data_IF_354075114565
#
_entry.id   IF_354075114565
#
_cell.length_a   1.000
_cell.length_b   1.000
_cell.length_c   1.000
_cell.angle_alpha   90.00
_cell.angle_beta   90.00
_cell.angle_gamma   90.00
#
_symmetry.space_group_name_H-M   'P 1'
#
loop_
_entity.id
_entity.type
_entity.pdbx_description
1 polymer ?
#
# COMPACT_ATOMS: atom_id res chain seq x y z
N UNK A 1 20.94 -17.45 9.75
CA UNK A 1 20.33 -17.84 9.26
C UNK A 1 19.89 -19.52 10.40
N UNK A 2 18.94 -19.10 11.36
CA UNK A 2 19.08 -20.29 12.26
C UNK A 2 17.56 -21.13 12.59
N UNK A 3 17.36 -20.75 11.12
CA UNK A 3 15.94 -21.43 11.13
C UNK A 3 15.93 -21.61 9.82
N UNK A 4 15.91 -23.50 8.92
CA UNK A 4 15.38 -23.88 7.76
C UNK A 4 14.08 -23.58 7.77
N UNK A 5 13.44 -22.67 6.87
CA UNK A 5 11.99 -22.61 6.75
C UNK A 5 12.43 -21.93 5.32
N UNK A 6 11.47 -22.49 4.44
CA UNK A 6 11.64 -22.46 2.77
C UNK A 6 10.81 -20.87 2.39
N UNK A 7 12.03 -20.10 2.50
CA UNK A 7 11.76 -18.53 2.09
C UNK A 7 11.39 -18.13 0.90
N UNK A 8 11.11 -19.28 -0.13
CA UNK A 8 10.67 -18.53 -1.64
C UNK A 8 10.47 -20.20 -1.99
N UNK A 9 9.41 -20.09 -3.46
CA UNK A 9 8.92 -21.17 -4.22
C UNK A 9 9.98 -21.25 -5.15
N UNK A 10 10.50 -20.01 -5.65
CA UNK A 10 11.34 -19.98 -6.92
C UNK A 10 12.88 -20.09 -7.05
N UNK A 11 13.02 -21.45 -7.43
CA UNK A 11 14.04 -21.72 -7.70
C UNK A 11 15.80 -20.91 -7.95
N UNK A 12 15.40 -19.91 -8.87
CA UNK A 12 16.43 -18.77 -9.12
C UNK A 12 17.16 -18.12 -7.48
N UNK A 13 15.64 -17.60 -7.26
CA UNK A 13 16.09 -17.33 -5.80
C UNK A 13 16.51 -17.89 -4.37
N UNK A 14 16.20 -18.92 -4.21
CA UNK A 14 16.41 -19.84 -3.75
C UNK A 14 18.07 -20.36 -3.79
N UNK A 15 18.63 -19.98 -4.65
CA UNK A 15 20.15 -20.38 -5.08
C UNK A 15 20.98 -18.91 -4.44
N UNK A 16 20.83 -17.74 -4.84
CA UNK A 16 20.64 -16.66 -4.26
C UNK A 16 20.41 -16.42 -2.67
N UNK A 17 19.39 -17.19 -1.78
CA UNK A 17 19.02 -16.77 -0.54
C UNK A 17 20.69 -17.67 -0.08
N UNK A 18 20.96 -18.52 -0.61
CA UNK A 18 22.61 -19.31 0.41
C UNK A 18 23.37 -18.74 -0.27
N UNK A 19 23.72 -17.85 -1.87
CA UNK A 19 24.83 -17.23 -1.88
C UNK A 19 25.05 -16.00 -0.70
N UNK A 20 23.91 -15.12 -0.45
CA UNK A 20 23.89 -13.99 0.58
C UNK A 20 24.28 -14.54 1.93
N UNK A 21 23.37 -15.62 2.27
CA UNK A 21 24.11 -15.73 3.66
C UNK A 21 25.50 -16.31 4.05
N UNK A 22 26.01 -17.43 3.00
CA UNK A 22 27.66 -17.65 2.71
C UNK A 22 28.23 -16.11 3.07
N UNK A 23 27.70 -15.18 2.17
CA UNK A 23 28.57 -13.48 1.76
C UNK A 23 28.00 -12.96 3.26
N UNK A 24 26.99 -13.09 4.15
CA UNK A 24 26.79 -12.58 5.38
C UNK A 24 26.22 -11.70 5.22
N UNK A 25 25.34 -11.58 3.95
CA UNK A 25 24.41 -10.60 3.38
C UNK A 25 22.89 -10.74 4.24
N UNK A 26 22.38 -9.74 4.80
CA UNK A 26 21.13 -9.99 5.46
C UNK A 26 19.82 -9.28 4.52
N UNK A 27 18.95 -10.25 4.30
CA UNK A 27 18.12 -9.59 3.23
C UNK A 27 16.46 -9.03 3.84
N UNK A 28 15.63 -9.34 3.09
CA UNK A 28 14.18 -8.85 3.74
C UNK A 28 13.49 -9.65 4.40
N UNK A 29 14.12 -11.24 4.30
CA UNK A 29 13.56 -11.93 5.24
C UNK A 29 14.20 -12.14 6.72
N UNK A 30 15.81 -11.79 6.74
CA UNK A 30 16.33 -11.73 7.99
C UNK A 30 15.86 -10.74 9.22
N UNK A 31 15.49 -9.56 8.23
CA UNK A 31 14.56 -7.89 8.91
C UNK A 31 13.46 -8.53 9.63
N UNK A 32 12.57 -9.57 8.37
CA UNK A 32 11.52 -10.16 8.88
C UNK A 32 11.58 -10.57 10.04
N UNK A 33 12.48 -11.36 10.28
CA UNK A 33 12.76 -12.58 11.61
C UNK A 33 13.19 -11.83 12.89
N UNK A 34 13.52 -10.71 12.43
CA UNK A 34 14.14 -10.08 13.57
C UNK A 34 12.96 -9.32 14.07
N UNK A 35 12.07 -8.89 13.61
CA UNK A 35 11.09 -8.52 14.02
C UNK A 35 10.10 -8.71 14.81
N UNK A 36 10.16 -9.98 14.66
CA UNK A 36 8.73 -10.86 15.18
C UNK A 36 9.05 -11.38 16.52
N UNK A 37 8.22 -11.02 17.38
CA UNK A 37 6.62 -10.43 17.35
C UNK A 37 6.53 -9.45 16.73
N UNK A 38 5.45 -9.22 15.30
CA UNK A 38 4.92 -7.40 14.78
C UNK A 38 3.74 -7.13 15.97
N UNK A 39 3.85 -6.10 16.15
CA UNK A 39 3.47 -4.93 16.93
C UNK A 39 1.81 -5.16 16.04
N UNK A 40 0.95 -6.06 17.69
CA UNK A 40 -0.43 -6.18 17.49
C UNK A 40 -1.55 -5.35 16.75
N UNK A 41 -1.35 -4.03 17.55
CA UNK A 41 -2.35 -2.67 17.65
C UNK A 41 -2.07 -2.44 16.01
N UNK A 42 -0.77 -2.73 15.28
CA UNK A 42 -0.53 -1.91 13.94
C UNK A 42 -1.17 -3.15 12.67
N UNK A 43 -0.86 -4.46 13.08
CA UNK A 43 -1.69 -5.37 12.27
C UNK A 43 -3.04 -5.27 12.77
N UNK A 44 -3.57 -5.19 13.50
CA UNK A 44 -5.48 -4.71 13.68
C UNK A 44 -5.64 -3.09 13.27
N UNK A 45 -4.80 -2.82 12.69
CA UNK A 45 -5.35 -1.62 12.55
C UNK A 45 -5.61 -0.39 12.99
N UNK A 46 -5.18 -0.74 14.64
CA UNK A 46 -6.19 -0.20 15.54
C UNK A 46 -5.13 0.82 16.68
N UNK A 47 -4.14 1.56 15.99
CA UNK A 47 -3.36 2.29 16.24
C UNK A 47 -3.66 3.20 15.43
N UNK A 48 -3.94 4.43 16.16
CA UNK A 48 -4.08 5.89 15.18
C UNK A 48 -3.11 6.91 15.49
N UNK A 49 -2.36 7.77 14.36
CA UNK A 49 -1.62 8.52 14.33
C UNK A 49 -1.52 9.38 13.67
N UNK A 50 -2.85 10.32 13.22
CA UNK A 50 -2.52 10.67 12.10
C UNK A 50 -2.40 12.24 12.60
N UNK A 51 -2.97 12.45 13.70
CA UNK A 51 -2.52 13.59 14.57
C UNK A 51 -1.52 13.79 15.71
N UNK A 52 -0.96 14.77 16.61
CA UNK A 52 -0.17 14.90 16.70
C UNK A 52 -0.32 14.65 18.75
N UNK A 53 -1.50 14.48 18.92
CA UNK A 53 -2.92 14.02 20.23
C UNK A 53 -2.02 12.62 20.55
N UNK A 54 -1.91 11.56 19.55
CA UNK A 54 -1.37 10.15 19.85
C UNK A 54 -0.17 9.86 19.65
N UNK A 55 -0.03 8.93 19.21
CA UNK A 55 -0.58 7.49 18.98
C UNK A 55 -1.73 7.36 19.78
N UNK A 56 -2.93 6.95 19.74
CA UNK A 56 -3.93 6.26 19.91
C UNK A 56 -3.83 4.81 20.16
N UNK A 57 -3.99 4.09 21.25
CA UNK A 57 -4.39 2.74 20.82
C UNK A 57 -5.82 2.01 21.48
N UNK A 58 -6.27 1.20 20.65
CA UNK A 58 -7.62 0.93 20.77
C UNK A 58 -7.47 -0.69 21.36
N UNK A 59 -7.69 -1.05 22.80
CA UNK A 59 -7.46 -2.49 23.30
C UNK A 59 -8.41 -3.17 22.33
N UNK A 60 -8.39 -4.28 21.51
CA UNK A 60 -9.25 -5.22 21.21
C UNK A 60 -9.99 -6.24 21.88
N UNK A 61 -9.42 -6.58 23.23
CA UNK A 61 -10.21 -7.31 23.95
C UNK A 61 -10.66 -6.19 25.48
N UNK A 62 -11.02 -4.85 25.51
CA UNK A 62 -11.82 -4.35 26.05
C UNK A 62 -13.13 -4.71 26.24
N UNK A 63 -13.62 -4.84 27.20
CA UNK A 63 -14.93 -5.15 27.56
C UNK A 63 -16.16 -3.51 26.79
N UNK A 64 -15.54 -2.66 27.00
CA UNK A 64 -15.99 -1.24 26.76
C UNK A 64 -15.29 -1.22 25.67
N UNK A 65 -15.76 -0.15 24.73
CA UNK A 65 -15.05 0.70 23.65
C UNK A 65 -14.51 1.76 24.01
N UNK A 66 -13.39 1.57 24.71
CA UNK A 66 -12.99 2.79 24.59
C UNK A 66 -12.34 4.23 23.56
N UNK A 67 -13.20 5.69 23.32
CA UNK A 67 -12.49 6.15 22.06
C UNK A 67 -11.09 6.24 22.20
N UNK A 68 -10.98 7.09 20.64
CA UNK A 68 -9.37 7.75 21.34
C UNK A 68 -9.62 9.35 21.93
N UNK A 69 -8.31 9.87 22.17
CA UNK A 69 -8.28 11.06 22.65
C UNK A 69 -9.41 12.25 21.87
N UNK A 70 -9.19 11.91 20.92
CA UNK A 70 -10.38 12.88 19.59
C UNK A 70 -11.78 11.90 19.87
N UNK A 71 -12.32 11.29 19.84
CA UNK A 71 -13.35 11.07 20.04
C UNK A 71 -13.99 9.56 19.37
N UNK A 72 -12.35 9.10 18.41
CA UNK A 72 -12.85 8.41 17.36
C UNK A 72 -13.19 7.09 17.83
N UNK A 73 -14.64 5.91 17.54
CA UNK A 73 -14.50 4.66 17.40
C UNK A 73 -13.74 3.52 16.94
N UNK A 74 -13.48 2.75 17.39
CA UNK A 74 -12.99 1.54 17.08
C UNK A 74 -12.71 1.23 15.52
N UNK A 75 -14.31 1.21 14.91
CA UNK A 75 -14.56 1.27 13.54
C UNK A 75 -13.86 2.52 12.43
N UNK A 76 -14.02 3.54 13.74
CA UNK A 76 -13.33 4.88 12.68
C UNK A 76 -12.15 4.97 12.69
N UNK A 77 -11.30 4.00 13.65
CA UNK A 77 -9.95 4.33 13.60
C UNK A 77 -9.76 3.19 12.47
N UNK A 78 -10.20 2.50 12.30
CA UNK A 78 -9.85 1.06 11.42
C UNK A 78 -9.98 1.32 10.06
N UNK A 79 -11.58 1.90 9.55
CA UNK A 79 -11.77 2.48 8.54
C UNK A 79 -10.96 4.04 7.59
N UNK A 80 -10.60 4.54 8.83
CA UNK A 80 -9.60 5.54 8.47
C UNK A 80 -8.47 5.18 7.77
N UNK A 81 -7.79 4.06 8.90
CA UNK A 81 -6.49 3.79 8.47
C UNK A 81 -6.69 3.05 7.24
N UNK A 82 -7.92 2.48 6.66
CA UNK A 82 -7.59 1.68 5.70
C UNK A 82 -8.07 2.71 4.60
N UNK A 83 -8.92 3.20 4.39
CA UNK A 83 -9.01 4.25 3.48
C UNK A 83 -7.72 5.70 2.98
N UNK A 84 -7.12 5.83 4.26
CA UNK A 84 -5.62 6.36 3.85
C UNK A 84 -4.06 5.32 3.04
N UNK A 85 -4.59 3.82 2.80
CA UNK A 85 -3.69 3.07 3.17
C UNK A 85 -3.72 3.11 1.09
N UNK A 86 -5.09 2.95 0.87
CA UNK A 86 -5.89 3.22 -0.59
C UNK A 86 -5.52 4.48 -0.94
N UNK A 87 -5.62 5.75 -0.38
CA UNK A 87 -4.65 6.76 -0.70
C UNK A 87 -3.44 6.77 -1.23
N UNK A 88 -2.83 6.72 -0.86
CA UNK A 88 -1.22 6.40 -0.78
C UNK A 88 -1.07 6.05 -1.74
N UNK A 89 -1.30 4.70 -1.89
CA UNK A 89 -1.42 3.72 -3.14
C UNK A 89 -1.58 4.20 -4.12
N UNK A 90 -2.83 5.01 -4.31
CA UNK A 90 -3.79 5.78 -5.35
C UNK A 90 -2.69 6.86 -6.00
N UNK A 91 -2.13 7.74 -4.31
CA UNK A 91 -1.70 8.63 -5.33
C UNK A 91 0.08 8.32 -5.73
N UNK A 92 0.44 7.33 -5.04
CA UNK A 92 1.22 6.72 -6.24
C UNK A 92 1.70 6.69 -7.53
N UNK A 93 0.36 6.02 -7.74
CA UNK A 93 -0.11 5.58 -9.18
C UNK A 93 -0.24 6.86 -9.89
N UNK A 94 -0.68 7.57 -9.15
CA UNK A 94 -1.38 9.38 -10.14
C UNK A 94 0.02 10.03 -10.26
N UNK A 95 1.42 9.76 -9.36
CA UNK A 95 2.63 10.55 -9.68
C UNK A 95 3.21 9.45 -10.20
N UNK A 96 3.03 8.45 -10.89
CA UNK A 96 3.84 7.38 -11.78
C UNK A 96 3.44 7.71 -12.87
N UNK A 97 2.16 7.92 -13.02
CA UNK A 97 1.71 8.44 -14.52
C UNK A 97 1.84 10.23 -14.66
N UNK A 98 1.89 10.69 -14.09
CA UNK A 98 2.09 12.67 -13.87
C UNK A 98 3.73 12.71 -14.39
N UNK A 99 4.50 11.95 -13.84
CA UNK A 99 6.58 12.34 -13.78
C UNK A 99 7.24 11.18 -14.91
N UNK A 100 6.47 10.85 -15.83
CA UNK A 100 6.31 10.19 -17.01
C UNK A 100 7.91 10.62 -17.56
N UNK A 101 8.29 12.10 -17.83
CA UNK A 101 9.65 12.61 -18.22
C UNK A 101 10.68 11.68 -17.18
N UNK A 102 10.45 11.63 -15.69
CA UNK A 102 11.56 11.14 -15.45
C UNK A 102 11.96 8.85 -15.14
N UNK A 103 10.72 8.94 -15.90
CA UNK A 103 10.96 7.04 -16.10
C UNK A 103 11.85 6.64 -17.03
N UNK A 104 12.25 5.63 -16.95
CA UNK A 104 13.74 4.66 -17.88
C UNK A 104 12.97 4.99 -19.30
N UNK A 105 13.58 4.81 -20.29
CA UNK A 105 13.18 4.68 -21.76
C UNK A 105 11.87 4.07 -22.42
N UNK A 106 12.32 2.44 -21.70
CA UNK A 106 11.62 1.54 -21.98
C UNK A 106 10.32 1.53 -21.30
N UNK A 107 10.05 2.14 -20.42
CA UNK A 107 8.82 2.68 -19.87
C UNK A 107 8.12 3.97 -20.73
N UNK A 108 9.09 4.82 -20.83
CA UNK A 108 8.18 6.43 -21.89
C UNK A 108 7.91 5.83 -22.98
N UNK A 109 8.34 4.62 -24.05
CA UNK A 109 7.74 4.29 -24.99
C UNK A 109 6.29 3.10 -24.65
N UNK A 110 6.03 3.02 -23.46
CA UNK A 110 4.97 2.05 -23.22
C UNK A 110 4.07 3.09 -22.32
N UNK A 111 4.10 4.13 -21.88
CA UNK A 111 3.25 5.03 -21.02
C UNK A 111 3.77 6.51 -21.56
N UNK A 112 2.64 6.72 -22.05
CA UNK A 112 1.66 8.39 -21.52
C UNK A 112 1.15 9.15 -22.58
N UNK A 113 -0.36 9.32 -22.46
CA UNK A 113 -1.46 9.99 -22.80
C UNK A 113 -1.51 11.56 -21.62
N UNK A 114 -1.09 12.82 -22.17
CA UNK A 114 -0.95 13.66 -21.11
C UNK A 114 -1.79 14.45 -20.39
N UNK A 115 -3.18 13.89 -21.11
CA UNK A 115 -4.10 14.38 -20.78
C UNK A 115 -4.90 14.06 -19.44
N UNK A 116 -5.00 12.92 -19.06
CA UNK A 116 -5.28 12.22 -18.22
C UNK A 116 -4.62 12.60 -16.72
N UNK A 117 -3.99 13.84 -16.19
CA UNK A 117 -3.72 13.87 -14.76
C UNK A 117 -3.58 15.70 -14.87
N UNK A 118 -4.91 16.00 -14.78
CA UNK A 118 -5.47 15.80 -13.41
C UNK A 118 -6.97 15.65 -14.02
N UNK A 119 -7.32 14.46 -13.57
CA UNK A 119 -8.54 13.84 -13.77
C UNK A 119 -9.72 13.68 -12.76
N UNK A 120 -10.58 12.23 -12.80
CA UNK A 120 -11.45 12.68 -11.39
C UNK A 120 -10.92 11.76 -10.35
N UNK A 121 -9.87 11.01 -10.80
CA UNK A 121 -8.91 10.42 -9.37
C UNK A 121 -8.21 11.30 -8.47
N UNK A 122 -7.69 12.44 -8.92
CA UNK A 122 -7.22 13.61 -7.91
C UNK A 122 -8.37 14.01 -6.99
N UNK A 123 -9.44 14.59 -7.58
CA UNK A 123 -10.99 14.65 -6.80
C UNK A 123 -11.31 13.70 -5.82
N UNK A 124 -11.77 12.43 -6.21
CA UNK A 124 -11.35 10.90 -5.46
C UNK A 124 -10.94 11.13 -4.22
N UNK A 125 -8.99 11.11 -4.45
CA UNK A 125 -8.30 11.47 -3.49
C UNK A 125 -8.79 12.68 -2.34
N UNK A 126 -8.94 13.76 -2.49
CA UNK A 126 -9.25 14.98 -2.05
C UNK A 126 -10.49 14.39 -1.02
N UNK A 127 -11.20 14.21 -1.65
CA UNK A 127 -13.00 13.56 -1.21
C UNK A 127 -12.56 12.58 -0.21
N UNK A 128 -11.81 11.13 -0.24
CA UNK A 128 -11.41 10.48 0.38
C UNK A 128 -10.49 10.98 1.86
N UNK A 129 -9.80 12.04 1.57
CA UNK A 129 -8.75 12.77 2.69
C UNK A 129 -9.46 13.12 3.60
N UNK A 130 -10.89 14.16 3.07
CA UNK A 130 -11.60 14.86 4.03
C UNK A 130 -12.29 13.91 4.80
N UNK A 131 -12.62 12.87 4.22
CA UNK A 131 -13.29 11.53 4.70
C UNK A 131 -12.80 10.84 6.40
N UNK A 132 -11.69 10.55 6.00
CA UNK A 132 -10.73 9.94 6.97
C UNK A 132 -9.69 11.03 7.99
N UNK A 133 -10.06 12.79 7.64
CA UNK A 133 -9.62 13.67 8.56
C UNK A 133 -10.51 14.35 9.44
N UNK A 134 -11.37 14.21 9.03
CA UNK A 134 -12.60 15.43 9.63
C UNK A 134 -13.40 14.19 10.84
N UNK A 135 -13.08 12.96 10.59
CA UNK A 135 -13.22 11.67 12.02
C UNK A 135 -14.72 11.67 12.20
N UNK A 136 -15.77 12.09 10.73
CA UNK A 136 -17.06 11.05 10.45
C UNK A 136 -17.21 10.50 10.73
N UNK A 137 -18.76 9.91 11.12
CA UNK A 137 -19.08 7.77 11.38
C UNK A 137 -18.55 7.15 10.58
N UNK A 138 -18.17 5.82 10.19
CA UNK A 138 -17.96 5.13 9.38
C UNK A 138 -19.55 4.51 8.66
N UNK A 139 -19.28 5.03 7.46
CA UNK A 139 -21.10 4.84 6.55
C UNK A 139 -20.29 4.13 5.10
N UNK A 140 -21.31 3.49 4.55
CA UNK A 140 -20.87 3.30 3.68
C UNK A 140 -19.89 3.47 2.32
N UNK A 141 -20.30 5.18 2.79
CA UNK A 141 -19.10 6.42 1.86
C UNK A 141 -17.51 5.69 1.60
N UNK A 142 -17.06 5.61 3.08
CA UNK A 142 -16.20 4.98 3.11
C UNK A 142 -15.03 4.14 2.67
N UNK A 143 -16.50 2.58 1.92
CA UNK A 143 -16.31 2.00 0.95
C UNK A 143 -16.16 1.89 -0.14
N UNK A 144 -17.16 2.87 -0.42
CA UNK A 144 -17.64 3.80 -1.95
C UNK A 144 -16.24 4.71 -2.03
N UNK A 145 -15.69 5.22 -1.43
CA UNK A 145 -14.60 6.30 -1.82
C UNK A 145 -13.45 5.71 -2.00
N UNK A 146 -13.00 4.14 -1.09
CA UNK A 146 -11.99 3.38 -1.03
C UNK A 146 -12.02 2.41 -2.62
N UNK A 147 -12.99 2.34 -3.25
CA UNK A 147 -13.47 1.32 -4.18
C UNK A 147 -13.33 2.43 -5.42
N UNK A 148 -13.81 3.79 -5.16
CA UNK A 148 -13.83 4.68 -6.77
C UNK A 148 -11.97 4.83 -6.47
N UNK A 149 -11.65 5.40 -5.43
CA UNK A 149 -10.41 6.10 -5.75
C UNK A 149 -9.25 4.75 -5.90
N UNK A 150 -9.61 3.45 -5.75
CA UNK A 150 -8.72 2.19 -6.23
C UNK A 150 -8.76 1.65 -7.53
N UNK A 151 -10.30 1.99 -8.39
CA UNK A 151 -10.43 1.96 -9.23
C UNK A 151 -10.29 3.67 -10.34
N UNK A 152 -10.23 4.40 -9.82
CA UNK A 152 -9.62 5.65 -10.46
C UNK A 152 -7.93 5.50 -10.43
N UNK A 153 -7.47 4.74 -9.81
CA UNK A 153 -6.01 4.93 -9.88
C UNK A 153 -5.30 3.83 -11.01
N UNK A 154 -6.34 2.43 -10.68
CA UNK A 154 -6.61 1.39 -12.03
C UNK A 154 -6.48 1.98 -13.37
N UNK A 155 -7.75 3.18 -13.27
CA UNK A 155 -8.46 3.80 -14.95
C UNK A 155 -7.11 4.81 -15.22
N UNK A 156 -6.40 5.16 -14.65
CA UNK A 156 -5.35 6.14 -14.71
C UNK A 156 -3.91 5.10 -15.53
N UNK A 157 -4.04 3.86 -14.83
CA UNK A 157 -3.04 3.10 -15.50
C UNK A 157 -3.68 2.30 -16.57
N UNK A 158 -4.74 2.24 -16.83
CA UNK A 158 -5.44 2.00 -17.52
C UNK A 158 -5.42 2.64 -19.50
N UNK A 159 -5.85 3.30 -19.04
CA UNK A 159 -5.91 4.70 -20.06
C UNK A 159 -4.17 4.35 -20.69
N UNK A 160 -3.40 4.35 -19.51
CA UNK A 160 -2.22 4.06 -20.39
C UNK A 160 -1.83 2.80 -20.95
N UNK A 161 -1.90 2.61 -22.31
CA UNK A 161 -1.83 1.59 -23.36
C UNK A 161 -0.91 0.21 -22.80
N UNK A 162 -1.08 -0.42 -21.42
CA UNK A 162 -0.29 -1.63 -20.69
C UNK A 162 -1.81 -2.63 -20.79
N UNK A 163 -2.12 -2.83 -21.44
CA UNK A 163 -2.25 -4.08 -21.93
C UNK A 163 -1.86 -5.15 -23.22
N UNK A 164 -1.25 -5.76 -22.26
CA UNK A 164 -0.56 -7.54 -23.38
C UNK A 164 0.60 -8.39 -22.79
N UNK A 165 1.53 -7.50 -22.27
CA UNK A 165 3.12 -8.02 -22.31
C UNK A 165 3.82 -8.55 -20.88
N UNK A 166 2.86 -8.10 -20.15
CA UNK A 166 3.97 -8.71 -18.72
C UNK A 166 3.96 -10.54 -18.85
N UNK A 167 3.42 -11.56 -19.72
CA UNK A 167 3.67 -12.97 -19.52
C UNK A 167 4.75 -13.66 -20.87
N UNK A 168 5.27 -13.03 -21.67
CA UNK A 168 6.65 -13.25 -22.29
C UNK A 168 7.97 -12.91 -21.95
N UNK A 169 8.60 -13.80 -21.07
CA UNK A 169 9.69 -13.72 -20.60
C UNK A 169 10.29 -14.50 -22.30
N UNK A 170 10.97 -14.05 -22.98
CA UNK A 170 11.86 -14.40 -23.90
C UNK A 170 13.00 -15.54 -23.58
N UNK A 171 13.14 -16.42 -23.58
CA UNK A 171 13.90 -17.72 -22.92
C UNK A 171 14.86 -17.57 -24.30
N UNK A 172 15.61 -16.53 -23.66
CA UNK A 172 17.16 -15.99 -24.59
C UNK A 172 17.79 -16.90 -23.79
N UNK A 173 18.15 -17.89 -23.93
CA UNK A 173 19.17 -19.02 -23.43
C UNK A 173 20.56 -18.58 -24.80
N UNK A 174 21.49 -18.01 -24.20
CA UNK A 174 22.77 -17.64 -24.97
C UNK A 174 23.49 -18.55 -23.91
#
# INVERSE_FOLDING_TARGET
MEKVRKKTIDAATEKLLVAAAKQGIDLSWDRYESEVPLCGFGRLSLCCNICSQGPCRINPFAEKDEPTICGRTRENVVAANFLRLISDGTASIIKMAGDSDKLPAVIKERVVDKELLPGPASQELVKAIGLYTEGVAVTEDYFQAAARLALAGYASLAASSVGSGIYEVEAGVG
#
